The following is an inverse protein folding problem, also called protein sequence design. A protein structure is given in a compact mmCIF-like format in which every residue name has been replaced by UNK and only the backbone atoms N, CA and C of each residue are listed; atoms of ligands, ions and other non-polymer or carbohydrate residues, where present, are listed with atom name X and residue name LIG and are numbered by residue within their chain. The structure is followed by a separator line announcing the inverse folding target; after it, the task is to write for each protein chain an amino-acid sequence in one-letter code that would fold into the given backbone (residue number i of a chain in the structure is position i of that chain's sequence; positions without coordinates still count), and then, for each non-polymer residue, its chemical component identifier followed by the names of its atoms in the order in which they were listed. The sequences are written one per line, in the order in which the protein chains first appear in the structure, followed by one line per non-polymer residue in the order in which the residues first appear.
data_IF_966050996718
#
_entry.id   IF_966050996718
#
_cell.length_a   1.000
_cell.length_b   1.000
_cell.length_c   1.000
_cell.angle_alpha   90.00
_cell.angle_beta   90.00
_cell.angle_gamma   90.00
#
_symmetry.space_group_name_H-M   'P 1'
#
loop_
_entity.id
_entity.type
_entity.pdbx_description
1 polymer ?
#
# COMPACT_ATOMS: atom_id res chain seq x y z
N UNK A 1 16.42 0.45 6.60
CA UNK A 1 14.63 0.69 6.79
C UNK A 1 14.31 -0.69 6.23
N UNK A 2 14.66 -0.65 4.68
CA UNK A 2 14.23 -1.55 3.79
C UNK A 2 13.98 -3.35 4.32
N UNK A 3 14.47 -3.64 5.51
CA UNK A 3 14.96 -4.95 6.26
C UNK A 3 13.55 -4.98 7.29
N UNK A 4 13.08 -3.65 7.76
CA UNK A 4 11.92 -3.43 8.85
C UNK A 4 10.82 -3.93 7.57
N UNK A 5 11.21 -3.50 6.36
CA UNK A 5 9.89 -3.18 5.68
C UNK A 5 9.78 -4.56 4.74
N UNK A 6 9.93 -6.37 5.18
CA UNK A 6 10.31 -6.82 4.21
C UNK A 6 9.27 -7.76 3.08
N UNK A 7 8.31 -6.86 2.70
CA UNK A 7 7.32 -6.96 1.27
C UNK A 7 7.61 -5.70 0.30
N UNK A 8 8.15 -6.15 -0.39
CA UNK A 8 8.70 -4.94 -1.63
C UNK A 8 7.28 -4.75 -2.54
N UNK A 9 7.20 -3.63 -2.83
CA UNK A 9 5.88 -3.10 -3.81
C UNK A 9 6.32 -2.88 -4.88
N UNK A 10 6.23 -1.88 -5.42
CA UNK A 10 6.25 -1.49 -6.79
C UNK A 10 7.46 -0.24 -6.51
N UNK A 11 8.09 -0.16 -7.97
CA UNK A 11 9.25 0.65 -8.38
C UNK A 11 8.80 1.61 -9.21
N UNK A 12 8.83 3.19 -9.06
CA UNK A 12 8.36 3.74 -10.02
C UNK A 12 8.72 4.97 -10.29
N UNK A 13 8.81 5.73 -11.65
CA UNK A 13 9.13 6.54 -11.96
C UNK A 13 8.44 7.99 -12.17
N UNK A 14 8.52 8.96 -11.12
CA UNK A 14 7.70 9.96 -10.98
C UNK A 14 6.85 10.91 -12.57
N UNK A 15 6.37 10.78 -13.26
CA UNK A 15 6.33 11.45 -14.55
C UNK A 15 5.40 12.83 -14.38
N UNK A 16 5.04 13.44 -15.43
CA UNK A 16 4.48 14.65 -15.64
C UNK A 16 3.46 14.58 -15.42
N UNK A 17 2.74 13.65 -15.70
CA UNK A 17 1.18 13.18 -15.62
C UNK A 17 1.01 13.58 -13.90
N UNK A 18 2.26 13.05 -12.87
CA UNK A 18 1.44 12.98 -11.51
C UNK A 18 2.37 14.22 -10.78
N UNK A 19 2.85 15.10 -11.31
CA UNK A 19 2.89 16.02 -10.86
C UNK A 19 1.85 17.51 -10.69
N UNK A 20 2.19 18.46 -10.10
CA UNK A 20 1.42 19.71 -10.36
C UNK A 20 1.74 20.73 -10.76
N UNK A 21 1.56 21.91 -10.58
CA UNK A 21 2.49 22.72 -11.45
C UNK A 21 4.06 23.47 -10.73
N UNK A 22 3.90 22.71 -10.12
CA UNK A 22 5.22 23.16 -9.17
C UNK A 22 7.04 22.12 -9.60
N UNK A 23 5.84 20.67 -10.23
CA UNK A 23 7.03 19.95 -10.20
C UNK A 23 6.80 19.05 -9.19
N UNK A 24 6.14 18.98 -8.37
CA UNK A 24 6.14 17.57 -7.23
C UNK A 24 5.04 16.65 -7.64
N UNK A 25 5.25 15.53 -7.07
CA UNK A 25 3.96 14.65 -7.15
C UNK A 25 2.67 14.91 -6.47
N UNK A 26 1.99 14.93 -6.86
CA UNK A 26 0.54 15.08 -6.19
C UNK A 26 0.10 14.29 -5.06
N UNK A 27 -0.46 14.72 -4.15
CA UNK A 27 -0.82 13.80 -3.29
C UNK A 27 -1.86 12.86 -3.55
N UNK A 28 -3.10 13.00 -4.57
CA UNK A 28 -3.55 12.54 -5.39
C UNK A 28 -2.64 10.39 -5.58
N UNK A 29 -2.00 11.16 -5.96
CA UNK A 29 -0.48 9.80 -6.37
C UNK A 29 -0.08 8.64 -5.10
N UNK A 30 -0.11 8.84 -4.11
CA UNK A 30 0.35 8.61 -2.96
C UNK A 30 0.21 7.58 -2.71
N UNK A 31 -1.54 7.97 -2.58
CA UNK A 31 -2.25 7.10 -2.40
C UNK A 31 -2.27 5.95 -3.35
N UNK A 32 -2.99 6.53 -4.59
CA UNK A 32 -3.13 5.08 -5.67
C UNK A 32 -1.42 4.18 -5.55
N UNK A 33 -0.21 4.89 -5.64
CA UNK A 33 1.31 4.17 -5.79
C UNK A 33 1.11 3.10 -4.51
N UNK A 34 0.83 3.77 -3.45
CA UNK A 34 0.88 2.36 -2.06
C UNK A 34 -0.46 1.69 -2.37
N UNK A 35 -1.58 1.72 -2.59
CA UNK A 35 -2.63 0.76 -3.37
C UNK A 35 -2.07 -0.01 -4.52
N UNK A 36 -1.58 0.24 -5.74
CA UNK A 36 -0.91 -0.53 -6.61
C UNK A 36 0.57 -1.45 -5.70
N UNK A 37 1.53 -0.64 -5.16
CA UNK A 37 2.38 -1.63 -4.63
C UNK A 37 2.12 -2.76 -3.11
N UNK A 38 0.91 -2.57 -2.35
CA UNK A 38 0.78 -3.19 -1.55
C UNK A 38 -0.42 -5.02 -2.39
N UNK A 39 -0.64 -4.30 -3.67
CA UNK A 39 -1.08 -5.48 -4.31
C UNK A 39 0.26 -7.24 -4.03
N UNK A 40 1.40 -6.56 -4.64
CA UNK A 40 2.37 -7.15 -4.27
C UNK A 40 2.46 -7.90 -3.24
N UNK A 41 2.16 -7.23 -1.71
CA UNK A 41 1.98 -7.80 -0.58
C UNK A 41 1.20 -8.90 -0.45
N UNK A 42 -0.04 -8.44 -0.63
CA UNK A 42 -1.47 -9.47 -0.68
C UNK A 42 -1.06 -10.52 -1.76
N UNK A 43 -0.50 -10.94 -2.50
CA UNK A 43 -0.08 -11.73 -3.58
C UNK A 43 1.25 -12.83 -3.06
N UNK A 44 2.02 -12.35 -2.34
CA UNK A 44 3.19 -12.97 -1.28
C UNK A 44 2.23 -13.49 -0.25
N UNK A 45 1.39 -12.62 0.51
CA UNK A 45 0.31 -13.78 1.79
C UNK A 45 -0.87 -14.23 1.04
N UNK A 46 -0.75 -15.00 -0.24
CA UNK A 46 -1.94 -15.82 -0.67
C UNK A 46 -3.24 -15.22 -0.34
N UNK A 47 -3.04 -13.74 -0.55
CA UNK A 47 -4.67 -12.88 -1.31
C UNK A 47 -4.77 -12.08 -2.00
N UNK A 48 -4.27 -12.64 -3.27
CA UNK A 48 -3.99 -12.20 -4.62
C UNK A 48 -5.69 -12.52 -5.07
N UNK A 49 -5.74 -13.02 -6.89
CA UNK A 49 -6.30 -13.17 -7.50
C UNK A 49 -7.21 -14.50 -7.48
N UNK A 50 -6.39 -15.53 -6.73
CA UNK A 50 -7.24 -16.86 -6.15
C UNK A 50 -8.02 -16.39 -5.02
N UNK A 51 -7.70 -15.52 -3.95
CA UNK A 51 -8.37 -15.52 -2.82
C UNK A 51 -9.66 -14.40 -3.42
N UNK A 52 -9.54 -13.69 -4.48
CA UNK A 52 -10.67 -12.18 -4.41
C UNK A 52 -11.28 -13.54 -5.45
N UNK A 53 -10.74 -14.44 -5.78
CA UNK A 53 -11.74 -14.70 -7.04
C UNK A 53 -13.07 -15.96 -6.34
N UNK A 54 -12.37 -16.29 -5.15
CA UNK A 54 -13.01 -17.62 -4.52
C UNK A 54 -14.17 -16.61 -3.71
N UNK A 55 -14.61 -15.06 -3.58
CA UNK A 55 -15.23 -14.99 -2.55
C UNK A 55 -15.04 -13.96 -1.76
N UNK A 56 -13.85 -13.72 -1.56
CA UNK A 56 -13.15 -12.84 -0.11
C UNK A 56 -12.61 -11.93 -0.61
N UNK A 57 -12.46 -10.51 0.19
CA UNK A 57 -11.76 -9.66 -0.13
C UNK A 57 -11.70 -8.78 1.10
N UNK A 58 -11.13 -8.09 0.84
CA UNK A 58 -10.87 -6.73 2.27
C UNK A 58 -10.90 -5.13 2.01
N UNK A 59 -11.67 -4.84 2.87
CA UNK A 59 -12.27 -3.14 2.84
C UNK A 59 -11.41 -2.69 3.75
N UNK A 60 -11.00 -1.45 3.52
CA UNK A 60 -10.12 -0.60 4.01
C UNK A 60 -11.21 0.59 5.20
N UNK A 61 -10.65 0.07 6.70
CA UNK A 61 -11.65 0.66 7.36
C UNK A 61 -10.51 2.42 7.87
N UNK A 62 -9.85 2.68 7.53
CA UNK A 62 -8.70 3.49 8.49
C UNK A 62 -7.95 3.48 7.37
N UNK A 63 -7.20 4.63 7.13
CA UNK A 63 -6.32 5.17 6.01
C UNK A 63 -5.39 6.11 6.71
N UNK A 64 -4.44 6.52 6.79
CA UNK A 64 -3.16 7.81 7.77
C UNK A 64 -2.51 7.89 6.25
N UNK A 65 -1.54 8.57 5.74
CA UNK A 65 -0.97 8.95 5.13
C UNK A 65 -0.36 10.36 5.79
N UNK A 66 1.25 9.83 5.97
CA UNK A 66 2.09 11.13 6.09
C UNK A 66 3.17 11.22 5.51
N UNK A 67 3.19 12.62 5.09
CA UNK A 67 4.33 13.36 3.83
C UNK A 67 5.51 13.70 4.72
N UNK A 68 6.89 13.06 4.66
CA UNK A 68 7.74 13.55 5.42
C UNK A 68 8.99 14.29 4.52
N UNK A 69 9.19 14.07 2.74
CA UNK A 69 9.80 14.82 2.03
C UNK A 69 8.83 14.78 0.65
N UNK A 70 9.28 15.39 -0.28
CA UNK A 70 8.19 15.73 -1.57
C UNK A 70 9.40 14.71 -2.81
N UNK A 71 8.05 14.28 -3.53
CA UNK A 71 9.02 13.50 -4.53
C UNK A 71 8.65 14.58 -5.88
N UNK A 72 9.73 14.63 -6.56
CA UNK A 72 10.40 15.80 -7.95
C UNK A 72 9.96 14.80 -8.95
N UNK A 73 9.28 15.86 -9.89
CA UNK A 73 9.50 14.87 -11.76
C UNK A 73 10.81 14.00 -11.66
N UNK A 74 10.70 13.15 -12.25
CA UNK A 74 12.15 12.32 -12.98
C UNK A 74 12.69 11.44 -11.63
N UNK A 75 11.87 11.16 -10.28
CA UNK A 75 12.40 10.80 -9.18
C UNK A 75 12.12 9.43 -8.97
N UNK A 76 12.60 8.30 -8.75
CA UNK A 76 12.75 6.90 -8.75
C UNK A 76 12.37 6.61 -7.29
N UNK A 77 11.05 6.10 -7.34
CA UNK A 77 10.47 5.87 -6.03
C UNK A 77 9.99 4.43 -5.91
N UNK A 78 10.22 3.97 -4.39
CA UNK A 78 10.05 2.72 -4.54
C UNK A 78 8.87 2.06 -2.85
N UNK A 79 8.36 1.26 -2.92
CA UNK A 79 7.10 1.09 -1.78
C UNK A 79 7.97 -0.16 -1.61
N UNK A 80 7.43 -0.59 0.12
CA UNK A 80 7.47 -1.64 0.84
C UNK A 80 6.56 -1.63 1.70
N UNK A 81 6.47 -2.89 2.39
CA UNK A 81 5.39 -2.84 3.54
C UNK A 81 5.74 -4.09 4.62
N UNK A 82 5.32 -4.10 5.84
CA UNK A 82 5.29 -4.64 6.75
C UNK A 82 3.99 -4.84 7.23
N UNK A 83 3.72 -5.90 7.68
CA UNK A 83 2.22 -6.57 8.81
C UNK A 83 2.47 -6.01 9.81
N UNK A 84 1.70 -5.66 10.27
CA UNK A 84 2.18 -4.68 12.42
C UNK A 84 1.02 -5.63 12.99
N UNK A 85 -0.15 -6.13 12.39
CA UNK A 85 -0.81 -7.19 13.69
C UNK A 85 -2.07 -7.69 12.35
N UNK A 86 -2.37 -8.71 13.36
CA UNK A 86 -3.33 -9.18 12.09
C UNK A 86 -4.18 -10.00 13.23
N UNK A 87 -5.36 -10.55 12.72
CA UNK A 87 -6.21 -11.42 13.50
C UNK A 87 -7.33 -11.80 12.80
N UNK A 88 -8.40 -12.32 13.19
CA UNK A 88 -9.67 -13.31 12.36
C UNK A 88 -10.08 -12.33 11.13
N UNK A 89 -10.21 -11.02 11.81
CA UNK A 89 -11.11 -9.90 11.55
C UNK A 89 -10.52 -9.04 10.30
N UNK A 90 -9.22 -8.72 10.73
CA UNK A 90 -8.42 -6.92 10.70
C UNK A 90 -7.22 -7.51 10.20
N UNK A 91 -6.93 -6.66 9.27
CA UNK A 91 -5.06 -7.01 8.76
C UNK A 91 -4.69 -4.94 9.52
N UNK A 92 -3.94 -4.97 10.00
CA UNK A 92 -3.06 -3.45 9.80
C UNK A 92 -1.81 -3.51 9.40
N UNK A 93 -1.73 -2.74 8.52
CA UNK A 93 0.01 -2.94 7.39
C UNK A 93 0.20 -1.52 7.31
N UNK A 94 1.48 -1.33 7.58
CA UNK A 94 2.02 0.16 6.81
C UNK A 94 2.96 -0.09 5.83
N UNK A 95 2.95 0.54 5.12
CA UNK A 95 4.23 1.05 3.81
C UNK A 95 4.76 2.38 4.01
N UNK A 96 5.91 2.55 3.07
CA UNK A 96 6.67 3.42 3.22
C UNK A 96 6.89 3.50 1.81
N UNK A 97 7.17 4.56 1.85
CA UNK A 97 7.82 4.93 -0.31
C UNK A 97 9.00 5.80 0.64
N UNK A 98 9.85 5.46 -0.43
CA UNK A 98 11.32 5.61 -0.50
C UNK A 98 11.84 6.60 -1.64
N UNK A 99 12.51 7.48 -1.91
CA UNK A 99 12.42 8.76 -2.62
C UNK A 99 14.14 7.88 -3.77
N UNK A 100 14.15 9.09 -4.35
CA UNK A 100 15.11 8.70 -5.72
C UNK A 100 16.75 8.12 -4.45
N UNK A 101 16.97 8.94 -3.68
CA UNK A 101 18.19 8.57 -2.44
C UNK A 101 17.59 7.06 -2.02
N UNK A 102 16.72 7.02 -1.54
CA UNK A 102 16.31 6.07 -0.83
C UNK A 102 15.99 6.36 0.65
N UNK A 103 16.18 7.62 0.82
CA UNK A 103 15.21 8.41 2.03
C UNK A 103 13.75 7.81 2.07
N UNK A 104 13.24 7.89 3.40
CA UNK A 104 11.95 8.18 3.51
C UNK A 104 11.12 9.19 3.15
N UNK A 105 9.80 9.28 2.42
CA UNK A 105 9.68 10.24 1.87
C UNK A 105 8.22 10.48 1.96
N UNK A 106 7.32 9.16 2.41
CA UNK A 106 5.87 8.95 2.88
C UNK A 106 5.95 7.58 4.02
N UNK A 107 4.47 7.70 4.62
CA UNK A 107 4.32 6.77 5.33
C UNK A 107 2.81 6.38 5.57
N UNK A 108 2.04 5.49 5.14
CA UNK A 108 0.78 4.92 4.73
C UNK A 108 0.74 4.04 5.96
N UNK A 109 -0.05 4.12 6.82
CA UNK A 109 -0.91 2.91 7.85
C UNK A 109 -2.30 2.98 7.47
N UNK A 110 -2.67 1.95 7.67
CA UNK A 110 -3.69 0.86 6.81
C UNK A 110 -4.48 -0.17 7.80
N UNK A 111 -5.70 0.45 7.78
CA UNK A 111 -6.59 -0.67 8.75
C UNK A 111 -7.33 -1.40 7.53
N UNK A 112 -7.65 -2.75 7.80
CA UNK A 112 -8.65 -3.87 6.58
C UNK A 112 -9.17 -4.46 6.97
N UNK A 113 -10.43 -4.58 7.35
CA UNK A 113 -11.40 -6.21 7.27
C UNK A 113 -11.59 -6.99 5.98
N UNK A 114 -11.73 -8.28 6.74
CA UNK A 114 -11.75 -9.11 5.71
C UNK A 114 -13.11 -9.48 5.49
N UNK A 115 -14.01 -9.89 4.68
CA UNK A 115 -15.14 -9.68 3.54
C UNK A 115 -15.58 -10.69 3.00
N UNK A 116 -16.56 -11.28 3.55
CA UNK A 116 -17.22 -12.50 2.72
C UNK A 116 -17.85 -11.31 1.70
N UNK A 117 -17.87 -11.57 0.16
CA UNK A 117 -18.17 -10.74 -0.96
C UNK A 117 -19.46 -11.63 -1.37
N UNK A 118 -19.81 -12.66 -0.95
CA UNK A 118 -20.97 -13.52 -1.31
C UNK A 118 -22.00 -12.98 -0.24
N UNK A 119 -21.71 -12.96 0.66
CA UNK A 119 -22.63 -12.37 1.87
C UNK A 119 -22.43 -10.67 2.19
N UNK A 120 -21.30 -10.22 1.64
CA UNK A 120 -21.62 -8.71 1.99
C UNK A 120 -21.37 -8.80 3.24
N UNK A 121 -20.61 -8.99 3.84
CA UNK A 121 -20.64 -9.47 5.90
C UNK A 121 -19.22 -9.46 5.87
N UNK A 122 -18.67 -9.27 7.57
CA UNK A 122 -17.53 -9.56 7.97
C UNK A 122 -17.39 -11.02 8.07
N UNK A 123 -15.69 -11.67 7.69
CA UNK A 123 -15.84 -13.15 7.83
C UNK A 123 -14.42 -13.00 8.48
N UNK A 124 -14.39 -14.44 9.13
CA UNK A 124 -12.91 -14.55 9.44
C UNK A 124 -11.71 -14.46 8.41
N UNK A 125 -10.94 -14.27 8.58
CA UNK A 125 -9.45 -14.32 8.04
C UNK A 125 -9.12 -15.62 8.34
N UNK A 126 -8.96 -16.71 7.84
CA UNK A 126 -8.51 -18.54 7.76
C UNK A 126 -6.88 -17.80 7.05
N UNK A 127 -6.36 -18.00 7.95
CA UNK A 127 -4.53 -18.21 7.68
C UNK A 127 -3.99 -19.38 8.61
#
# INVERSE_FOLDING_TARGET
MKNKFPYPGITKKVTEEMCDLNGHMNVTFYTKIFEEGSYEMFNQLGMGFDYINSGFSTFTLEQNLRYVQENLLGDKISTHYRIVNVNRKLIHHVGILLNNDKELSAIEEILLIHIDMKKRKLSLIHI
#
